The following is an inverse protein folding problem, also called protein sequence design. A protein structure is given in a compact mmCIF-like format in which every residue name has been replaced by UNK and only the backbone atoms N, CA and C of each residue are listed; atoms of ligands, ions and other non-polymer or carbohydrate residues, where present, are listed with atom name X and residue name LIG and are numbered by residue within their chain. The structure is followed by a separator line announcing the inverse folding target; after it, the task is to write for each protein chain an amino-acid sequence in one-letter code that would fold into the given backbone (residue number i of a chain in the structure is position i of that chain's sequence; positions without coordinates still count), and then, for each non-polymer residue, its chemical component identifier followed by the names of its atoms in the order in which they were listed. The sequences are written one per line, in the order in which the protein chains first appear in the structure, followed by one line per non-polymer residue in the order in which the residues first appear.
data_IF_556427490157
#
_entry.id   IF_556427490157
#
_cell.length_a   1.000
_cell.length_b   1.000
_cell.length_c   1.000
_cell.angle_alpha   90.00
_cell.angle_beta   90.00
_cell.angle_gamma   90.00
#
_symmetry.space_group_name_H-M   'P 1'
#
loop_
_entity.id
_entity.type
_entity.pdbx_description
1 polymer ?
#
# COMPACT_ATOMS: atom_id res chain seq x y z
N UNK A 1 -26.83 -6.33 21.52
CA UNK A 1 -26.51 -6.62 20.34
C UNK A 1 -26.54 -7.83 19.67
N UNK A 2 -27.76 -7.87 19.17
CA UNK A 2 -28.36 -8.93 17.85
C UNK A 2 -27.01 -9.30 17.34
N UNK A 3 -25.59 -10.19 17.62
CA UNK A 3 -25.11 -10.53 16.40
C UNK A 3 -25.52 -11.85 15.84
N UNK A 4 -25.23 -11.73 14.58
CA UNK A 4 -25.71 -12.74 13.42
C UNK A 4 -24.84 -13.88 14.04
N UNK A 5 -25.81 -14.84 14.28
CA UNK A 5 -25.27 -16.08 14.37
C UNK A 5 -25.17 -16.88 12.87
N UNK A 6 -23.67 -16.59 12.71
CA UNK A 6 -22.74 -17.50 11.70
C UNK A 6 -21.57 -16.59 11.18
N UNK A 7 -20.89 -15.10 11.48
CA UNK A 7 -19.87 -14.34 11.27
C UNK A 7 -18.59 -15.14 12.41
N UNK A 8 -17.81 -15.73 11.26
CA UNK A 8 -16.44 -16.38 12.08
C UNK A 8 -15.75 -15.08 12.63
N UNK A 9 -15.96 -14.08 13.01
CA UNK A 9 -15.16 -12.77 13.88
C UNK A 9 -15.79 -13.31 15.17
N UNK A 10 -17.24 -13.68 15.39
CA UNK A 10 -18.01 -14.15 16.66
C UNK A 10 -17.29 -15.44 17.21
N UNK A 11 -16.51 -16.34 16.56
CA UNK A 11 -16.37 -17.48 16.81
C UNK A 11 -14.90 -17.40 17.40
N UNK A 12 -14.22 -16.69 17.04
CA UNK A 12 -12.98 -16.38 16.89
C UNK A 12 -12.66 -15.63 18.86
N UNK A 13 -13.39 -14.72 18.91
CA UNK A 13 -13.18 -13.92 20.30
C UNK A 13 -13.56 -14.69 21.28
N UNK A 14 -14.13 -16.31 21.52
CA UNK A 14 -14.91 -16.88 22.43
C UNK A 14 -13.35 -17.61 23.17
N UNK A 15 -13.31 -17.27 24.38
CA UNK A 15 -12.35 -18.45 24.60
C UNK A 15 -12.60 -19.90 24.81
N UNK A 16 -14.23 -20.16 24.85
CA UNK A 16 -14.17 -21.68 24.88
C UNK A 16 -14.07 -22.47 23.48
N UNK A 17 -14.19 -21.51 22.36
CA UNK A 17 -13.19 -21.84 20.85
C UNK A 17 -12.01 -22.20 20.65
N UNK A 18 -11.51 -21.12 21.16
CA UNK A 18 -9.95 -20.90 21.38
C UNK A 18 -9.82 -22.39 21.79
N UNK A 19 -9.95 -22.71 23.22
CA UNK A 19 -9.90 -23.88 23.62
C UNK A 19 -10.59 -25.20 22.65
N UNK A 20 -11.33 -25.33 22.08
CA UNK A 20 -12.38 -26.54 21.47
C UNK A 20 -11.17 -26.26 19.96
N UNK A 21 -10.46 -25.29 19.49
CA UNK A 21 -9.52 -25.48 18.99
C UNK A 21 -8.17 -26.18 18.51
N UNK A 22 -7.55 -25.45 19.95
CA UNK A 22 -6.60 -26.16 20.57
C UNK A 22 -6.43 -27.52 20.80
N UNK A 23 -7.63 -28.39 21.31
CA UNK A 23 -7.84 -29.87 21.45
C UNK A 23 -7.76 -30.51 20.02
N UNK A 24 -9.04 -29.88 19.14
CA UNK A 24 -8.86 -30.29 17.77
C UNK A 24 -6.76 -30.03 17.10
N UNK A 25 -6.84 -28.82 17.20
CA UNK A 25 -5.27 -29.19 16.28
C UNK A 25 -4.44 -30.07 17.12
N UNK A 26 -4.17 -30.70 18.41
CA UNK A 26 -3.62 -31.87 19.07
C UNK A 26 -3.86 -32.58 18.91
N UNK A 27 -5.09 -33.38 18.84
CA UNK A 27 -5.90 -34.18 18.33
C UNK A 27 -5.17 -34.54 16.84
N UNK A 28 -5.19 -33.52 15.76
CA UNK A 28 -5.00 -33.87 14.28
C UNK A 28 -3.71 -33.80 14.42
N UNK A 29 -3.06 -32.97 14.90
CA UNK A 29 -1.30 -33.84 15.04
C UNK A 29 -0.60 -34.81 14.96
N UNK A 30 -1.41 -35.44 16.55
CA UNK A 30 -1.34 -37.21 16.74
C UNK A 30 -1.46 -38.26 15.84
N UNK A 31 -2.83 -37.52 14.96
CA UNK A 31 -3.49 -38.83 14.18
C UNK A 31 -3.20 -38.21 13.08
N UNK A 32 -2.61 -37.25 12.55
CA UNK A 32 -1.76 -37.23 11.06
C UNK A 32 -0.08 -37.73 10.65
N UNK A 33 0.08 -38.11 11.75
CA UNK A 33 1.67 -38.26 11.66
C UNK A 33 1.95 -40.19 12.31
N UNK A 34 2.10 -41.32 11.37
CA UNK A 34 1.82 -42.35 11.24
C UNK A 34 2.50 -43.23 12.50
N UNK A 35 3.82 -42.26 12.72
CA UNK A 35 4.99 -42.39 14.15
C UNK A 35 4.22 -42.02 15.59
N UNK A 36 3.69 -40.93 15.45
CA UNK A 36 2.95 -40.24 16.39
C UNK A 36 1.42 -41.15 17.22
N UNK A 37 1.06 -41.28 15.77
CA UNK A 37 -0.30 -42.38 16.16
C UNK A 37 0.02 -43.51 16.49
N UNK A 38 1.09 -44.36 16.34
CA UNK A 38 1.78 -45.86 16.44
C UNK A 38 1.95 -45.48 18.46
N UNK A 39 3.02 -44.37 18.75
CA UNK A 39 3.14 -43.81 19.82
C UNK A 39 2.14 -43.57 20.82
N UNK A 40 0.99 -43.34 20.09
CA UNK A 40 -0.44 -42.74 21.23
C UNK A 40 -0.69 -44.35 21.22
N UNK A 41 -1.42 -45.23 20.43
CA UNK A 41 -1.94 -46.58 20.13
C UNK A 41 -1.34 -47.53 21.56
N UNK A 42 -0.04 -47.32 21.50
CA UNK A 42 0.82 -48.36 22.48
C UNK A 42 1.09 -47.42 24.02
N UNK A 43 1.35 -46.22 23.94
CA UNK A 43 1.77 -45.57 25.08
C UNK A 43 0.40 -44.91 25.95
N UNK A 44 -0.65 -44.26 25.05
CA UNK A 44 -1.98 -43.55 25.31
C UNK A 44 -1.62 -42.19 25.56
N UNK A 45 -1.78 -40.85 26.20
CA UNK A 45 -1.78 -39.50 26.62
C UNK A 45 -0.45 -39.65 27.21
N UNK A 46 0.20 -40.76 28.08
CA UNK A 46 1.52 -40.46 28.75
C UNK A 46 2.43 -40.77 27.58
N UNK A 47 2.63 -41.63 26.67
CA UNK A 47 3.52 -41.71 26.36
C UNK A 47 3.85 -39.94 24.97
N UNK A 48 3.00 -39.73 24.54
CA UNK A 48 3.04 -38.50 23.79
C UNK A 48 3.76 -37.40 25.02
N UNK A 49 3.11 -37.71 25.98
CA UNK A 49 3.48 -36.02 27.08
C UNK A 49 4.48 -36.63 27.54
N UNK A 50 5.38 -37.78 28.14
CA UNK A 50 6.33 -38.07 28.48
C UNK A 50 7.86 -37.68 27.76
N UNK A 51 7.91 -37.79 26.45
CA UNK A 51 8.62 -36.49 25.90
C UNK A 51 9.59 -35.13 26.16
N UNK A 52 8.38 -34.88 26.94
CA UNK A 52 8.17 -33.67 27.38
C UNK A 52 8.37 -33.13 29.20
N UNK A 53 8.37 -34.56 30.03
CA UNK A 53 8.17 -33.85 31.54
C UNK A 53 10.11 -34.13 31.50
N UNK A 54 10.90 -33.11 31.72
CA UNK A 54 11.91 -33.08 32.76
C UNK A 54 12.29 -31.29 32.90
N UNK A 55 11.69 -30.05 32.81
CA UNK A 55 11.74 -29.68 33.70
C UNK A 55 10.55 -28.79 34.36
N UNK A 56 9.59 -28.35 35.47
CA UNK A 56 9.24 -27.69 36.19
C UNK A 56 9.54 -25.84 35.69
N UNK A 57 8.50 -25.31 35.37
CA UNK A 57 8.69 -23.96 34.86
C UNK A 57 8.10 -23.35 33.70
N UNK A 58 6.69 -23.73 33.23
CA UNK A 58 6.93 -23.94 31.57
C UNK A 58 5.70 -23.38 30.72
N UNK A 59 4.83 -22.59 31.64
CA UNK A 59 3.39 -21.87 31.01
C UNK A 59 4.21 -20.76 29.85
N UNK A 60 4.97 -20.12 30.08
CA UNK A 60 5.67 -18.25 29.55
C UNK A 60 6.29 -19.50 28.17
N UNK A 61 7.29 -20.71 28.88
CA UNK A 61 8.22 -20.75 27.57
C UNK A 61 7.61 -21.66 26.41
N UNK A 62 6.37 -22.44 26.82
CA UNK A 62 5.74 -23.16 25.23
C UNK A 62 5.73 -21.99 24.13
N UNK A 63 5.24 -20.73 24.30
CA UNK A 63 5.21 -20.26 23.11
C UNK A 63 5.87 -19.83 22.28
N UNK A 64 7.59 -19.67 23.12
CA UNK A 64 8.66 -19.54 21.81
C UNK A 64 9.08 -20.25 22.05
N UNK A 65 9.35 -22.05 22.20
CA UNK A 65 10.17 -22.81 21.93
C UNK A 65 9.21 -23.72 20.84
N UNK A 66 7.88 -23.22 20.75
CA UNK A 66 7.05 -23.92 19.74
C UNK A 66 7.51 -23.67 18.62
N UNK A 67 7.49 -22.10 18.25
CA UNK A 67 7.51 -21.16 17.42
C UNK A 67 8.42 -21.34 16.72
N UNK A 68 10.08 -21.49 17.04
CA UNK A 68 11.44 -22.05 16.25
C UNK A 68 11.20 -23.71 16.09
N UNK A 69 10.82 -24.19 16.70
CA UNK A 69 11.08 -25.66 16.40
C UNK A 69 9.98 -26.39 15.53
N UNK A 70 8.87 -25.70 15.40
CA UNK A 70 7.63 -26.03 13.82
C UNK A 70 8.48 -24.91 12.96
N UNK A 71 9.15 -24.17 12.82
CA UNK A 71 9.67 -23.33 11.87
C UNK A 71 11.39 -24.49 11.42
N UNK A 72 11.27 -24.83 11.67
CA UNK A 72 12.73 -25.74 11.68
C UNK A 72 12.17 -27.19 11.31
N UNK A 73 11.15 -27.99 11.78
CA UNK A 73 11.03 -29.47 11.23
C UNK A 73 10.28 -29.42 9.98
N UNK A 74 8.85 -28.22 10.04
CA UNK A 74 8.01 -28.43 9.18
C UNK A 74 8.31 -27.45 7.72
N UNK A 75 9.26 -26.44 8.32
CA UNK A 75 9.81 -25.24 7.10
C UNK A 75 11.24 -26.13 6.45
N UNK A 76 10.99 -26.97 5.58
CA UNK A 76 12.01 -28.24 5.39
C UNK A 76 13.44 -27.57 5.21
N UNK A 77 14.47 -28.17 5.67
CA UNK A 77 15.58 -27.83 6.01
C UNK A 77 16.57 -27.31 4.64
N UNK A 78 16.41 -26.28 4.61
CA UNK A 78 17.37 -25.33 3.94
C UNK A 78 17.95 -24.57 5.45
N UNK A 79 19.14 -25.55 5.71
CA UNK A 79 20.15 -25.02 6.63
C UNK A 79 20.15 -23.30 6.27
N UNK A 80 20.63 -22.55 7.38
CA UNK A 80 20.54 -21.12 7.26
C UNK A 80 21.77 -20.62 6.95
N UNK A 81 21.82 -20.85 5.68
CA UNK A 81 22.77 -19.74 4.56
C UNK A 81 21.82 -18.73 4.59
N UNK A 82 22.63 -17.68 5.79
CA UNK A 82 22.34 -16.46 5.46
C UNK A 82 22.37 -16.03 4.22
N UNK A 83 20.70 -15.44 4.06
CA UNK A 83 20.80 -15.19 3.23
C UNK A 83 21.77 -14.30 2.01
N UNK A 84 22.49 -14.90 0.74
CA UNK A 84 23.62 -14.12 0.24
C UNK A 84 23.15 -12.81 -0.87
N UNK A 85 21.93 -13.36 -0.45
CA UNK A 85 21.31 -11.72 -1.55
C UNK A 85 21.38 -10.66 -0.96
N UNK A 86 21.14 -9.43 -1.33
CA UNK A 86 21.52 -7.92 -0.98
C UNK A 86 19.90 -7.76 -0.65
N UNK A 87 20.14 -6.77 0.49
CA UNK A 87 18.54 -6.09 0.75
C UNK A 87 18.23 -5.51 -0.21
N UNK A 88 16.06 -5.40 -0.01
CA UNK A 88 16.19 -4.80 -0.96
C UNK A 88 15.87 -3.41 -0.51
N UNK A 89 15.36 -2.30 -2.26
CA UNK A 89 15.71 -0.97 -1.72
C UNK A 89 14.09 -0.73 -2.25
N UNK A 90 13.81 0.73 -1.49
CA UNK A 90 12.39 1.18 -1.49
C UNK A 90 12.79 2.72 -1.83
N UNK A 91 12.28 3.21 -3.12
CA UNK A 91 12.16 4.11 -3.53
C UNK A 91 11.09 4.84 -3.80
N UNK A 92 10.77 6.37 -3.17
CA UNK A 92 9.63 6.78 -3.44
C UNK A 92 9.27 7.87 -4.76
N UNK A 93 8.60 7.54 -5.55
CA UNK A 93 8.37 8.02 -7.12
C UNK A 93 7.51 9.59 -6.94
N UNK A 94 7.64 10.50 -7.17
CA UNK A 94 6.42 11.60 -7.28
C UNK A 94 6.29 11.66 -8.46
N UNK A 95 4.81 11.35 -9.03
CA UNK A 95 4.21 11.90 -10.29
C UNK A 95 3.19 12.43 -10.35
N UNK A 96 2.83 13.32 -11.44
CA UNK A 96 1.87 14.38 -11.90
C UNK A 96 0.74 13.27 -11.84
N UNK A 97 -0.24 13.63 -11.86
CA UNK A 97 -1.91 13.39 -12.36
C UNK A 97 -1.15 12.43 -13.51
N UNK A 98 -1.18 13.34 -14.81
CA UNK A 98 -1.56 13.51 -16.21
C UNK A 98 -0.05 12.10 -16.62
N UNK A 99 1.11 12.67 -15.74
CA UNK A 99 2.03 11.28 -15.86
C UNK A 99 1.69 9.66 -15.30
N UNK A 100 0.75 9.83 -14.56
CA UNK A 100 -0.07 8.52 -13.81
C UNK A 100 -1.10 8.04 -14.61
N UNK A 101 -1.82 9.03 -15.36
CA UNK A 101 -2.92 9.19 -16.45
C UNK A 101 -2.06 8.16 -17.75
N UNK A 102 -1.42 8.49 -18.42
CA UNK A 102 -0.64 8.36 -19.69
C UNK A 102 0.29 7.56 -19.62
N UNK A 103 1.29 7.52 -18.48
CA UNK A 103 2.40 6.78 -18.22
C UNK A 103 3.16 7.79 -18.77
N UNK A 104 4.50 7.37 -18.36
CA UNK A 104 5.97 8.43 -18.58
C UNK A 104 6.92 7.46 -17.88
N UNK A 105 7.94 7.39 -19.07
CA UNK A 105 9.15 6.58 -19.06
C UNK A 105 10.04 7.98 -18.22
N UNK A 106 10.92 7.73 -16.77
CA UNK A 106 11.44 8.28 -16.06
C UNK A 106 12.80 7.52 -16.11
N UNK A 107 13.88 9.10 -15.63
CA UNK A 107 15.41 8.05 -15.30
C UNK A 107 15.23 8.57 -13.74
N UNK A 108 15.63 7.57 -12.96
CA UNK A 108 15.70 7.70 -11.51
C UNK A 108 17.14 7.60 -11.69
N UNK A 109 17.95 8.25 -10.32
CA UNK A 109 18.99 7.92 -9.42
C UNK A 109 19.48 7.32 -8.49
N UNK A 110 20.03 5.79 -8.21
CA UNK A 110 20.01 5.27 -7.20
C UNK A 110 21.39 5.22 -7.06
N UNK A 111 21.74 4.98 -5.52
CA UNK A 111 22.52 4.95 -4.94
C UNK A 111 23.12 3.08 -5.36
N UNK A 112 23.99 2.88 -5.22
CA UNK A 112 24.36 1.18 -5.75
C UNK A 112 25.97 1.06 -5.41
N UNK A 113 25.88 -0.22 -4.71
CA UNK A 113 26.85 -0.15 -3.84
C UNK A 113 27.78 -1.51 -5.38
N UNK A 114 28.63 -1.44 -5.65
CA UNK A 114 29.43 -2.40 -6.64
C UNK A 114 30.56 -2.77 -5.73
N UNK A 115 30.99 -3.64 -6.33
CA UNK A 115 32.31 -4.79 -5.45
C UNK A 115 33.24 -3.76 -6.51
N UNK A 116 34.26 -3.28 -6.28
CA UNK A 116 35.58 -3.07 -5.80
C UNK A 116 36.36 -3.64 -7.16
N UNK A 117 36.49 -3.55 -8.24
CA UNK A 117 37.31 -4.04 -9.38
C UNK A 117 39.66 -4.74 -8.76
N UNK A 118 39.39 -4.54 -7.29
CA UNK A 118 40.52 -4.80 -6.89
C UNK A 118 40.59 -6.27 -6.81
N UNK A 119 42.06 -6.67 -6.42
CA UNK A 119 42.05 -8.53 -6.02
C UNK A 119 41.46 -8.66 -4.70
N UNK A 120 40.81 -9.64 -5.20
CA UNK A 120 40.35 -10.49 -3.90
C UNK A 120 40.74 -11.70 -3.87
N UNK A 121 40.94 -11.83 -2.68
CA UNK A 121 41.41 -13.25 -2.12
C UNK A 121 40.75 -14.33 -0.90
N UNK A 122 41.16 -15.51 -0.73
CA UNK A 122 40.23 -16.53 -0.50
C UNK A 122 40.43 -16.08 0.89
N UNK A 123 39.78 -16.14 1.76
CA UNK A 123 39.92 -16.26 3.19
C UNK A 123 40.91 -16.79 3.23
N UNK A 124 41.78 -16.82 4.07
CA UNK A 124 42.96 -18.34 4.50
C UNK A 124 42.39 -18.75 6.05
N UNK A 125 41.43 -17.83 6.81
CA UNK A 125 40.80 -18.41 8.03
C UNK A 125 40.20 -19.47 7.68
N UNK A 126 38.81 -19.37 6.76
CA UNK A 126 37.60 -20.73 6.65
C UNK A 126 37.80 -21.04 5.58
N UNK A 127 39.49 -20.71 4.30
CA UNK A 127 39.54 -21.56 3.58
C UNK A 127 38.27 -21.18 2.19
N UNK A 128 37.27 -19.72 2.57
CA UNK A 128 36.95 -19.54 1.62
C UNK A 128 35.20 -20.02 1.93
N UNK A 129 34.78 -20.50 2.94
CA UNK A 129 34.15 -21.15 3.31
C UNK A 129 32.66 -19.83 4.51
N UNK A 130 33.84 -18.97 4.45
CA UNK A 130 33.00 -17.97 5.06
C UNK A 130 32.49 -18.31 6.39
N UNK A 131 32.68 -19.39 6.74
CA UNK A 131 31.72 -19.80 8.29
C UNK A 131 32.98 -21.06 8.64
N UNK A 132 33.28 -20.72 10.23
CA UNK A 132 33.95 -22.11 10.73
C UNK A 132 33.30 -22.68 11.18
N UNK A 133 33.66 -24.11 11.61
CA UNK A 133 32.99 -25.37 12.47
C UNK A 133 33.35 -25.45 13.53
N UNK A 134 33.54 -25.35 14.80
CA UNK A 134 33.92 -25.52 16.04
C UNK A 134 33.01 -27.15 16.52
N UNK A 135 34.27 -27.75 16.80
CA UNK A 135 33.49 -28.83 17.50
C UNK A 135 34.10 -28.54 19.10
N UNK A 136 32.66 -28.78 19.86
CA UNK A 136 32.84 -29.01 21.27
C UNK A 136 31.75 -30.27 21.70
N UNK A 137 32.75 -31.30 21.89
CA UNK A 137 31.97 -32.64 22.28
C UNK A 137 31.11 -33.14 20.73
N UNK A 138 30.33 -33.68 21.65
CA UNK A 138 29.07 -34.08 20.42
C UNK A 138 28.71 -33.15 19.44
N UNK A 139 28.78 -31.93 20.03
CA UNK A 139 27.89 -30.48 18.75
C UNK A 139 28.83 -30.01 18.10
N UNK A 140 28.43 -29.64 17.17
CA UNK A 140 28.89 -29.44 15.80
C UNK A 140 28.47 -27.77 15.93
N UNK A 141 29.00 -26.44 15.86
CA UNK A 141 28.59 -25.07 15.89
C UNK A 141 29.35 -24.78 15.00
N UNK A 142 28.63 -23.82 14.24
CA UNK A 142 28.49 -23.43 12.65
C UNK A 142 28.55 -21.76 13.37
N UNK A 143 29.96 -21.25 13.05
CA UNK A 143 30.03 -19.65 13.45
C UNK A 143 30.65 -18.77 11.97
N UNK A 144 30.14 -17.50 11.99
CA UNK A 144 30.61 -16.56 11.63
C UNK A 144 32.33 -16.34 11.53
N UNK A 145 32.96 -16.81 10.47
CA UNK A 145 33.89 -16.33 10.08
C UNK A 145 34.61 -15.01 10.55
N UNK A 146 35.58 -14.53 11.40
CA UNK A 146 35.45 -13.20 12.31
C UNK A 146 36.30 -12.74 11.06
N UNK A 147 37.32 -13.18 10.46
CA UNK A 147 38.47 -12.49 9.71
C UNK A 147 37.59 -11.70 8.24
N UNK A 148 36.78 -12.82 8.05
CA UNK A 148 36.22 -12.27 6.25
C UNK A 148 34.48 -11.68 6.72
N UNK A 149 34.11 -12.05 7.77
CA UNK A 149 32.69 -11.62 8.09
C UNK A 149 31.73 -12.64 7.63
N UNK A 150 31.97 -13.52 7.06
CA UNK A 150 31.17 -14.68 6.77
C UNK A 150 31.10 -14.31 4.63
N UNK A 151 32.07 -13.54 4.32
CA UNK A 151 31.83 -13.24 2.87
C UNK A 151 32.95 -14.55 2.13
N UNK A 152 34.06 -14.92 2.79
CA UNK A 152 34.89 -16.31 2.55
C UNK A 152 35.88 -15.58 1.69
N UNK A 153 36.01 -14.11 0.88
CA UNK A 153 36.87 -13.50 0.56
C UNK A 153 37.36 -12.33 1.11
N UNK A 154 38.49 -11.79 1.19
CA UNK A 154 39.08 -10.54 1.64
C UNK A 154 39.51 -9.81 0.89
N UNK A 155 39.14 -8.71 0.49
CA UNK A 155 39.47 -7.51 -0.33
C UNK A 155 41.19 -6.92 0.10
N UNK A 156 41.66 -6.22 -0.77
CA UNK A 156 43.15 -5.54 -0.27
C UNK A 156 42.92 -4.52 0.57
N UNK A 157 43.34 -4.74 1.44
CA UNK A 157 43.38 -3.21 2.27
C UNK A 157 43.62 -2.13 1.99
N UNK A 158 44.81 -2.26 1.31
CA UNK A 158 45.34 -0.89 0.45
C UNK A 158 44.86 -0.60 -0.76
N UNK A 159 43.78 -0.90 -0.95
CA UNK A 159 42.54 -0.39 -2.12
C UNK A 159 42.34 1.12 -2.13
N UNK A 160 43.61 1.90 -2.56
CA UNK A 160 43.05 3.39 -2.84
C UNK A 160 41.47 3.91 -3.17
N UNK A 161 40.60 3.11 -3.71
CA UNK A 161 39.60 3.05 -4.46
C UNK A 161 37.84 3.04 -3.29
N UNK A 162 38.65 1.43 -3.06
CA UNK A 162 37.73 1.40 -1.94
C UNK A 162 37.99 1.55 -0.31
N UNK A 163 39.23 2.09 0.08
CA UNK A 163 39.99 2.13 1.02
C UNK A 163 39.85 0.82 2.13
N UNK A 164 39.96 -0.30 1.21
CA UNK A 164 39.53 -1.80 2.17
C UNK A 164 38.25 -2.21 2.41
N UNK A 165 37.55 -1.33 1.76
CA UNK A 165 35.95 -1.91 2.17
C UNK A 165 34.95 -2.88 0.95
N UNK A 166 36.52 -3.11 0.16
CA UNK A 166 35.88 -3.89 -1.06
C UNK A 166 34.89 -3.53 -1.55
N UNK A 167 34.06 -2.33 -1.78
CA UNK A 167 32.95 -2.08 -2.29
C UNK A 167 33.23 -0.55 -2.68
N UNK A 168 32.64 -0.13 -3.97
CA UNK A 168 32.59 1.67 -4.14
C UNK A 168 31.29 2.20 -4.66
N UNK A 169 30.70 3.26 -3.99
CA UNK A 169 29.55 3.93 -3.86
C UNK A 169 29.42 4.38 -5.20
N UNK A 170 28.20 4.09 -6.26
CA UNK A 170 28.06 4.84 -7.12
C UNK A 170 26.73 5.07 -7.63
N UNK A 171 26.16 6.04 -8.22
CA UNK A 171 24.78 6.62 -8.75
C UNK A 171 24.71 5.50 -9.97
N UNK A 172 23.88 4.57 -9.64
CA UNK A 172 23.32 4.03 -11.33
C UNK A 172 21.56 4.47 -11.53
N UNK A 173 21.62 5.10 -12.74
CA UNK A 173 20.61 5.40 -13.84
C UNK A 173 20.48 4.52 -13.93
N UNK A 174 18.62 4.54 -13.49
CA UNK A 174 17.39 3.49 -14.18
C UNK A 174 16.75 4.16 -14.76
N UNK A 175 16.66 3.66 -16.10
CA UNK A 175 15.16 4.06 -16.80
C UNK A 175 13.92 3.27 -16.39
N UNK A 176 12.46 3.87 -15.94
CA UNK A 176 11.70 3.24 -15.20
C UNK A 176 10.85 3.97 -16.08
N UNK A 177 10.16 2.56 -16.85
CA UNK A 177 8.58 2.91 -17.09
C UNK A 177 7.12 2.72 -16.42
N UNK A 178 6.49 3.63 -15.98
CA UNK A 178 5.53 4.00 -15.42
C UNK A 178 4.24 3.88 -15.83
N UNK A 179 3.58 2.39 -15.97
CA UNK A 179 2.39 2.17 -17.09
C UNK A 179 1.15 3.21 -17.28
N UNK A 180 0.39 3.45 -17.83
CA UNK A 180 -0.86 4.39 -17.79
C UNK A 180 -1.64 3.45 -16.78
N UNK A 181 -2.39 4.79 -16.28
CA UNK A 181 -3.32 4.01 -15.34
C UNK A 181 -3.36 3.61 -13.53
N UNK A 182 -1.82 4.03 -13.36
CA UNK A 182 -1.22 3.58 -12.48
C UNK A 182 -2.38 4.38 -10.79
N UNK A 183 -1.93 4.11 -9.73
CA UNK A 183 -2.98 4.84 -8.76
C UNK A 183 -1.51 4.63 -7.95
N UNK A 184 -1.90 5.99 -6.48
CA UNK A 184 -1.02 6.29 -5.57
C UNK A 184 -0.94 4.85 -4.62
N UNK A 185 0.21 4.63 -3.99
CA UNK A 185 0.65 4.06 -3.75
C UNK A 185 0.91 2.23 -4.31
N UNK A 186 0.93 2.58 -5.44
CA UNK A 186 1.14 1.40 -6.32
C UNK A 186 2.70 1.01 -6.23
N UNK A 187 3.15 0.05 -6.59
CA UNK A 187 4.60 -0.72 -6.14
C UNK A 187 5.00 -0.90 -7.85
N UNK A 188 6.19 -0.62 -8.43
CA UNK A 188 7.13 -0.96 -9.28
C UNK A 188 8.10 -1.96 -8.94
N UNK A 189 8.50 -3.34 -9.29
CA UNK A 189 9.74 -3.71 -8.72
C UNK A 189 10.40 -4.04 -9.92
N UNK A 190 11.63 -3.41 -9.65
CA UNK A 190 12.73 -3.67 -10.72
C UNK A 190 13.46 -5.08 -9.86
N UNK A 191 13.81 -5.90 -10.81
CA UNK A 191 14.62 -7.22 -10.23
C UNK A 191 15.91 -7.05 -10.23
N UNK A 192 16.44 -7.52 -9.26
CA UNK A 192 17.91 -7.34 -9.43
C UNK A 192 18.55 -6.13 -9.08
N UNK A 193 17.64 -4.74 -8.76
CA UNK A 193 18.50 -3.54 -8.50
C UNK A 193 18.23 -3.02 -7.08
N UNK A 194 18.43 -3.65 -6.03
CA UNK A 194 18.32 -3.51 -5.01
C UNK A 194 20.17 -3.48 -4.23
N UNK A 195 20.53 -3.76 -2.89
CA UNK A 195 22.04 -3.50 -2.85
C UNK A 195 22.30 -4.76 -3.36
N UNK A 196 23.72 -4.72 -3.35
CA UNK A 196 24.23 -6.04 -3.66
C UNK A 196 24.77 -6.75 -2.15
N UNK A 197 24.60 -8.13 -1.95
CA UNK A 197 24.59 -8.96 -0.90
C UNK A 197 25.90 -9.25 -0.96
N UNK A 198 26.15 -9.99 -0.06
CA UNK A 198 27.51 -10.61 0.34
C UNK A 198 28.17 -11.82 -1.06
N UNK A 199 26.86 -13.03 -1.55
CA UNK A 199 26.83 -13.66 -2.40
C UNK A 199 27.13 -13.02 -3.85
N UNK A 200 27.44 -12.01 -3.87
CA UNK A 200 26.91 -11.20 -5.17
C UNK A 200 25.53 -11.09 -6.13
N UNK A 201 24.43 -11.82 -4.99
CA UNK A 201 23.05 -11.61 -5.83
C UNK A 201 22.65 -10.61 -5.17
N UNK A 202 21.87 -9.41 -6.11
CA UNK A 202 21.47 -8.58 -5.46
C UNK A 202 19.94 -8.32 -5.32
N UNK A 203 19.30 -7.51 -3.74
CA UNK A 203 18.24 -7.11 -4.11
C UNK A 203 17.12 -6.98 -5.10
N UNK A 204 15.94 -6.58 -4.86
CA UNK A 204 15.52 -5.83 -5.51
C UNK A 204 14.93 -4.39 -5.62
N UNK A 205 15.00 -3.66 -6.60
CA UNK A 205 14.19 -2.07 -5.97
C UNK A 205 12.78 -2.11 -6.34
N UNK A 206 12.18 -1.90 -5.01
CA UNK A 206 10.47 -1.68 -5.14
C UNK A 206 10.41 -0.05 -5.29
N UNK A 207 9.72 0.67 -5.80
CA UNK A 207 9.58 1.80 -6.76
C UNK A 207 7.99 2.26 -6.32
N UNK A 208 7.58 2.70 -5.22
CA UNK A 208 6.13 3.19 -5.09
C UNK A 208 5.89 4.77 -5.61
N UNK A 209 4.79 4.41 -5.73
CA UNK A 209 4.37 5.58 -6.71
C UNK A 209 3.32 6.48 -5.88
N UNK A 210 3.82 7.71 -5.90
CA UNK A 210 3.28 8.96 -5.16
C UNK A 210 2.71 10.03 -6.05
N UNK A 211 0.92 9.94 -5.90
CA UNK A 211 0.65 10.95 -6.96
C UNK A 211 0.60 11.86 -6.84
N UNK A 212 0.95 13.22 -7.03
CA UNK A 212 0.83 14.85 -6.21
C UNK A 212 -0.60 15.39 -6.89
N UNK A 213 -0.76 15.87 -5.46
CA UNK A 213 -2.58 16.52 -5.63
C UNK A 213 -2.84 17.62 -6.92
N UNK A 214 -3.65 17.72 -7.41
CA UNK A 214 -3.82 18.25 -8.47
C UNK A 214 -4.42 19.47 -8.43
N UNK A 215 -4.73 20.66 -8.93
CA UNK A 215 -5.08 22.01 -8.69
C UNK A 215 -6.26 22.07 -8.99
N UNK A 216 -6.84 21.08 -9.62
CA UNK A 216 -8.16 20.85 -10.80
C UNK A 216 -8.97 20.07 -10.22
N UNK A 217 -8.37 18.74 -10.51
CA UNK A 217 -9.28 17.74 -10.17
C UNK A 217 -8.68 16.66 -8.89
N UNK A 218 -9.31 16.26 -8.65
CA UNK A 218 -9.66 15.13 -7.52
C UNK A 218 -9.35 13.77 -8.27
N UNK A 219 -8.94 12.87 -7.63
CA UNK A 219 -9.11 11.36 -8.25
C UNK A 219 -9.48 10.29 -7.12
N UNK A 220 -10.46 9.51 -7.54
CA UNK A 220 -11.01 8.50 -6.42
C UNK A 220 -11.05 7.32 -7.73
N UNK A 221 -10.29 6.33 -7.43
CA UNK A 221 -10.00 5.05 -8.44
C UNK A 221 -9.93 5.67 -9.87
N UNK A 222 -11.08 4.80 -10.79
CA UNK A 222 -10.90 5.98 -12.27
C UNK A 222 -11.91 6.88 -12.33
N UNK A 223 -12.65 7.75 -11.60
CA UNK A 223 -13.02 8.81 -11.79
C UNK A 223 -12.28 10.13 -11.16
N UNK A 224 -12.77 11.08 -11.79
CA UNK A 224 -12.47 12.25 -11.31
C UNK A 224 -13.06 13.05 -10.87
N UNK A 225 -12.89 13.99 -9.78
CA UNK A 225 -13.75 14.97 -9.47
C UNK A 225 -13.25 16.59 -10.02
N UNK A 226 -14.15 17.71 -10.35
CA UNK A 226 -13.61 18.90 -9.95
C UNK A 226 -15.16 19.54 -9.90
N UNK A 227 -14.31 20.72 -9.32
CA UNK A 227 -15.30 22.10 -8.88
C UNK A 227 -15.30 22.89 -10.09
N UNK A 228 -16.09 23.54 -10.20
CA UNK A 228 -16.38 24.67 -11.43
C UNK A 228 -17.04 25.89 -11.27
N UNK A 229 -16.65 26.90 -10.99
CA UNK A 229 -17.69 28.14 -10.76
C UNK A 229 -18.50 28.06 -11.45
N UNK A 230 -20.13 28.40 -11.31
CA UNK A 230 -20.66 28.51 -12.30
C UNK A 230 -21.66 29.68 -11.84
N UNK A 231 -21.91 31.00 -12.76
CA UNK A 231 -23.00 32.34 -13.26
C UNK A 231 -23.94 32.22 -12.45
N UNK A 232 -24.16 32.61 -11.73
CA UNK A 232 -25.69 32.53 -11.09
C UNK A 232 -26.71 32.47 -12.11
N UNK A 233 -26.75 33.81 -13.10
CA UNK A 233 -27.43 34.33 -14.36
C UNK A 233 -27.60 32.96 -15.33
N UNK A 234 -26.07 32.40 -15.62
CA UNK A 234 -26.32 30.70 -16.42
C UNK A 234 -26.96 29.90 -15.74
N UNK A 235 -26.37 29.99 -14.29
CA UNK A 235 -27.52 28.58 -13.50
C UNK A 235 -29.40 29.16 -13.59
N UNK A 236 -29.46 30.48 -13.43
CA UNK A 236 -30.82 30.59 -13.77
C UNK A 236 -31.65 30.51 -14.87
N UNK A 237 -31.00 30.73 -16.14
CA UNK A 237 -31.41 30.84 -17.02
C UNK A 237 -31.13 29.24 -18.59
N UNK A 238 -29.69 28.92 -17.81
CA UNK A 238 -29.69 27.83 -18.59
C UNK A 238 -28.37 28.07 -19.16
N UNK A 239 -27.11 27.73 -19.50
CA UNK A 239 -26.24 28.07 -20.54
C UNK A 239 -25.59 26.79 -21.33
N UNK A 240 -24.05 26.93 -21.27
CA UNK A 240 -22.91 25.90 -21.60
C UNK A 240 -21.80 26.48 -21.08
N UNK A 241 -21.04 25.88 -20.37
CA UNK A 241 -20.02 25.97 -19.75
C UNK A 241 -18.52 24.92 -20.39
N UNK A 242 -17.08 25.10 -20.32
CA UNK A 242 -16.37 24.35 -21.00
C UNK A 242 -15.22 23.99 -19.48
N UNK A 243 -15.02 22.28 -19.85
CA UNK A 243 -14.81 22.31 -18.30
C UNK A 243 -13.19 21.95 -19.00
N UNK A 244 -12.33 21.75 -18.25
CA UNK A 244 -11.05 21.16 -18.79
C UNK A 244 -11.27 19.56 -18.44
N UNK A 245 -10.55 18.86 -19.17
CA UNK A 245 -10.44 17.41 -19.29
C UNK A 245 -9.13 17.05 -19.52
N UNK A 246 -8.60 15.87 -19.13
CA UNK A 246 -7.47 14.99 -19.38
C UNK A 246 -6.32 14.99 -21.01
N UNK A 247 -7.71 15.48 -21.72
CA UNK A 247 -7.24 15.48 -23.29
C UNK A 247 -7.85 16.64 -23.80
N UNK A 248 -7.93 17.62 -23.06
CA UNK A 248 -8.33 19.04 -23.53
C UNK A 248 -9.95 19.32 -23.10
N UNK A 249 -10.68 19.96 -24.12
CA UNK A 249 -11.96 20.62 -23.16
C UNK A 249 -13.06 20.03 -23.56
N UNK A 250 -14.27 19.91 -22.83
CA UNK A 250 -15.65 19.20 -23.11
C UNK A 250 -16.54 20.44 -22.26
N UNK A 251 -17.69 20.66 -23.67
CA UNK A 251 -18.89 21.56 -22.97
C UNK A 251 -19.79 20.66 -22.56
N UNK A 252 -20.42 21.30 -21.08
CA UNK A 252 -21.69 21.17 -20.35
C UNK A 252 -22.81 21.66 -20.92
N UNK A 253 -23.61 21.37 -21.21
CA UNK A 253 -25.04 22.54 -21.62
C UNK A 253 -25.92 22.14 -19.82
N UNK A 254 -25.96 23.09 -19.42
CA UNK A 254 -26.44 23.49 -17.96
C UNK A 254 -28.04 24.08 -18.25
N UNK A 255 -28.71 22.63 -17.80
CA UNK A 255 -30.55 23.52 -17.48
C UNK A 255 -30.80 24.58 -16.47
N UNK A 256 -31.78 25.15 -17.39
CA UNK A 256 -32.12 26.05 -16.47
C UNK A 256 -32.87 26.16 -14.88
N UNK A 257 -32.09 26.55 -13.89
CA UNK A 257 -32.62 26.62 -12.66
C UNK A 257 -31.57 25.78 -11.71
N UNK A 258 -30.55 24.98 -12.26
CA UNK A 258 -29.51 24.30 -12.03
C UNK A 258 -29.00 24.94 -10.86
N UNK A 259 -28.78 24.16 -9.37
CA UNK A 259 -28.91 24.49 -8.29
C UNK A 259 -27.37 24.42 -7.85
N UNK A 260 -27.23 24.82 -7.03
CA UNK A 260 -25.31 24.71 -6.37
C UNK A 260 -24.89 23.27 -5.72
N UNK A 261 -23.98 22.60 -5.83
CA UNK A 261 -23.60 21.18 -5.97
C UNK A 261 -23.86 20.59 -6.65
N UNK A 262 -25.15 20.50 -7.81
CA UNK A 262 -25.92 19.82 -9.03
C UNK A 262 -24.23 19.40 -9.78
N UNK A 263 -23.97 17.36 -10.08
CA UNK A 263 -22.74 16.88 -10.50
C UNK A 263 -23.37 16.88 -11.65
N UNK A 264 -22.65 17.02 -12.63
CA UNK A 264 -22.32 17.06 -13.85
C UNK A 264 -21.51 15.41 -14.59
N UNK A 265 -22.14 14.66 -14.79
CA UNK A 265 -21.46 13.59 -15.20
C UNK A 265 -20.72 13.56 -16.71
N UNK A 266 -19.55 13.19 -17.10
CA UNK A 266 -18.77 13.07 -18.66
C UNK A 266 -18.54 11.98 -18.70
N UNK A 267 -19.25 11.35 -19.36
CA UNK A 267 -19.34 9.55 -19.96
C UNK A 267 -17.52 9.01 -20.42
N UNK A 268 -17.03 8.22 -19.71
CA UNK A 268 -15.83 7.95 -20.56
C UNK A 268 -14.82 8.80 -20.66
N UNK A 269 -14.35 10.01 -19.91
CA UNK A 269 -13.41 11.21 -19.70
C UNK A 269 -12.86 11.09 -18.53
N UNK A 270 -13.09 9.92 -17.89
CA UNK A 270 -11.86 9.56 -16.54
C UNK A 270 -10.77 8.89 -16.91
N UNK A 271 -10.20 8.20 -16.14
CA UNK A 271 -9.16 7.31 -16.30
C UNK A 271 -9.43 5.65 -16.40
N UNK A 272 -8.53 5.29 -17.24
CA UNK A 272 -8.39 3.69 -17.36
C UNK A 272 -7.34 3.27 -16.62
N UNK A 273 -7.99 2.52 -15.91
CA UNK A 273 -7.31 1.62 -14.93
C UNK A 273 -6.24 0.63 -15.58
N UNK A 274 -5.27 0.54 -14.17
CA UNK A 274 -3.72 -0.60 -15.18
C UNK A 274 -4.14 -1.89 -15.10
N UNK A 275 -5.06 -2.22 -14.36
CA UNK A 275 -5.52 -3.60 -14.10
C UNK A 275 -6.56 -4.20 -15.12
N UNK A 276 -6.74 -3.09 -15.84
CA UNK A 276 -7.90 -3.35 -17.05
C UNK A 276 -9.46 -3.03 -16.38
N UNK A 277 -10.42 -2.69 -17.50
CA UNK A 277 -11.94 -2.38 -17.29
C UNK A 277 -12.58 -1.26 -17.47
N UNK A 278 -13.59 -0.22 -18.02
CA UNK A 278 -13.99 0.74 -18.33
C UNK A 278 -13.33 1.49 -18.16
N UNK A 279 -13.47 2.86 -18.59
CA UNK A 279 -12.29 3.86 -18.58
C UNK A 279 -13.75 4.43 -17.46
N UNK A 280 -13.14 5.21 -16.67
CA UNK A 280 -13.96 6.08 -15.44
C UNK A 280 -14.46 7.69 -15.85
N UNK A 281 -15.26 8.34 -15.23
CA UNK A 281 -16.20 9.66 -15.93
C UNK A 281 -15.40 10.95 -15.16
N UNK A 282 -15.56 11.68 -15.48
CA UNK A 282 -15.45 12.95 -14.74
C UNK A 282 -16.26 13.76 -14.32
N UNK A 283 -16.81 13.75 -13.23
CA UNK A 283 -18.13 14.30 -12.50
C UNK A 283 -17.38 15.80 -11.89
N UNK A 284 -18.34 16.85 -12.88
CA UNK A 284 -18.32 18.19 -12.44
C UNK A 284 -19.19 18.22 -11.77
N UNK A 285 -19.15 19.11 -10.66
CA UNK A 285 -19.74 19.37 -9.31
C UNK A 285 -19.30 21.28 -9.79
N UNK A 286 -20.93 21.74 -10.00
CA UNK A 286 -21.31 22.95 -9.91
C UNK A 286 -21.13 23.80 -8.83
N UNK A 287 -20.35 25.08 -8.15
CA UNK A 287 -20.58 25.68 -7.86
C UNK A 287 -21.06 27.38 -7.98
N UNK A 288 -22.20 27.62 -7.37
CA UNK A 288 -23.16 28.61 -7.89
C UNK A 288 -22.43 29.73 -7.58
N UNK A 289 -21.48 30.50 -8.21
CA UNK A 289 -21.22 31.97 -7.73
C UNK A 289 -21.73 33.13 -7.43
N UNK A 290 -22.53 33.91 -6.58
CA UNK A 290 -22.73 34.92 -7.00
C UNK A 290 -22.08 36.38 -6.77
N UNK A 291 -22.06 37.08 -7.79
CA UNK A 291 -21.16 38.22 -7.83
C UNK A 291 -20.93 39.18 -6.82
N UNK A 292 -20.17 39.77 -7.18
CA UNK A 292 -19.66 40.46 -5.77
C UNK A 292 -19.32 42.23 -6.59
N UNK A 293 -18.93 43.18 -5.88
CA UNK A 293 -18.61 44.40 -6.55
C UNK A 293 -19.54 45.28 -7.48
N UNK A 294 -20.74 44.89 -7.15
CA UNK A 294 -22.20 45.17 -8.45
C UNK A 294 -21.72 46.73 -8.44
N UNK A 295 -21.80 47.23 -9.66
CA UNK A 295 -22.38 48.97 -9.99
C UNK A 295 -23.80 48.71 -9.33
N UNK A 296 -24.03 50.45 -9.94
CA UNK A 296 -25.35 50.73 -9.69
C UNK A 296 -26.15 50.13 -10.37
N UNK A 297 -26.26 50.14 -11.87
CA UNK A 297 -27.09 49.66 -13.00
C UNK A 297 -27.21 48.30 -12.53
N UNK A 298 -26.48 47.67 -12.38
CA UNK A 298 -26.50 45.87 -11.71
C UNK A 298 -27.73 45.80 -10.76
N UNK A 299 -27.26 46.24 -9.53
CA UNK A 299 -27.77 46.95 -8.49
C UNK A 299 -29.20 47.30 -9.00
N UNK A 300 -29.84 47.86 -9.58
CA UNK A 300 -31.09 47.91 -9.71
C UNK A 300 -31.91 46.75 -10.49
N UNK A 301 -30.96 46.56 -11.51
CA UNK A 301 -31.11 44.95 -12.61
C UNK A 301 -31.88 44.33 -11.41
N UNK A 302 -30.94 43.82 -10.31
CA UNK A 302 -31.62 43.15 -9.50
C UNK A 302 -32.07 43.18 -8.35
N UNK A 303 -32.39 44.61 -7.97
CA UNK A 303 -33.97 44.85 -7.37
C UNK A 303 -34.87 44.98 -8.39
N UNK A 304 -35.11 45.35 -9.57
CA UNK A 304 -36.21 44.75 -10.11
C UNK A 304 -36.67 43.46 -10.62
N UNK A 305 -35.83 42.64 -10.46
CA UNK A 305 -35.54 41.22 -10.60
C UNK A 305 -36.40 40.53 -9.10
N UNK A 306 -36.11 41.17 -8.11
CA UNK A 306 -36.37 40.92 -6.57
C UNK A 306 -37.62 41.02 -6.57
N UNK A 307 -38.30 42.41 -7.32
CA UNK A 307 -39.67 42.94 -7.13
C UNK A 307 -40.62 41.81 -7.63
N UNK A 308 -40.25 41.31 -9.34
CA UNK A 308 -40.97 40.48 -9.79
C UNK A 308 -40.52 38.92 -9.18
N UNK A 309 -40.05 38.27 -8.28
CA UNK A 309 -39.94 37.34 -7.73
C UNK A 309 -41.15 37.10 -7.25
N UNK A 310 -41.80 35.63 -6.90
CA UNK A 310 -42.44 34.58 -6.24
C UNK A 310 -41.46 33.69 -5.39
N UNK A 311 -41.80 34.15 -4.03
CA UNK A 311 -41.28 32.82 -3.25
C UNK A 311 -41.45 31.32 -4.00
N UNK A 312 -43.08 31.77 -3.65
CA UNK A 312 -43.80 29.59 -4.12
C UNK A 312 -43.06 29.73 -5.59
N UNK A 313 -42.81 30.25 -6.30
CA UNK A 313 -42.85 29.71 -7.32
C UNK A 313 -41.31 29.69 -7.92
N UNK A 314 -40.45 30.66 -7.44
CA UNK A 314 -38.86 31.10 -7.82
C UNK A 314 -38.14 30.44 -6.98
N UNK A 315 -38.60 30.21 -5.67
CA UNK A 315 -37.33 30.08 -4.35
C UNK A 315 -38.15 28.69 -3.59
N UNK A 316 -38.68 27.40 -4.74
CA UNK A 316 -38.84 25.97 -3.63
C UNK A 316 -38.25 25.67 -2.47
N UNK A 317 -36.49 26.01 -2.19
CA UNK A 317 -36.48 25.45 -1.31
C UNK A 317 -37.02 26.58 0.29
N UNK A 318 -36.48 27.70 -0.30
CA UNK A 318 -36.95 28.75 0.94
C UNK A 318 -38.44 28.52 1.38
N UNK A 319 -39.44 28.70 0.67
CA UNK A 319 -40.95 28.15 0.58
C UNK A 319 -40.65 27.15 1.61
N UNK A 320 -40.35 25.99 1.34
CA UNK A 320 -40.36 24.55 1.86
C UNK A 320 -39.56 24.94 3.77
N UNK A 321 -38.92 25.82 3.71
CA UNK A 321 -38.18 26.01 4.95
C UNK A 321 -38.75 26.96 5.97
N UNK A 322 -39.50 27.98 5.10
CA UNK A 322 -40.37 29.16 5.89
C UNK A 322 -41.75 27.96 6.25
N UNK A 323 -42.16 27.36 5.39
CA UNK A 323 -43.49 26.37 6.61
C UNK A 323 -42.69 25.40 7.48
N UNK A 324 -41.98 25.10 7.28
CA UNK A 324 -41.34 23.88 8.10
C UNK A 324 -40.80 25.14 9.49
N UNK A 325 -40.05 25.88 9.67
CA UNK A 325 -40.23 26.95 10.13
C UNK A 325 -41.10 27.51 11.25
N UNK A 326 -42.29 27.82 9.96
CA UNK A 326 -43.60 28.07 10.82
C UNK A 326 -44.56 26.52 11.28
N UNK A 327 -44.41 25.97 11.42
CA UNK A 327 -44.51 24.70 11.91
C UNK A 327 -44.24 24.49 13.52
N UNK A 328 -42.86 24.52 13.27
CA UNK A 328 -41.83 24.43 14.70
C UNK A 328 -42.07 25.48 15.38
N UNK A 329 -42.53 27.04 15.16
CA UNK A 329 -42.69 28.06 16.04
C UNK A 329 -44.32 27.87 16.37
N UNK A 330 -45.17 26.73 15.92
CA UNK A 330 -46.66 26.72 16.03
C UNK A 330 -46.80 25.79 17.26
N UNK A 331 -45.74 24.86 17.22
CA UNK A 331 -46.11 23.46 18.19
C UNK A 331 -45.39 23.96 19.50
N UNK A 332 -44.34 25.20 19.47
CA UNK A 332 -43.81 25.84 20.61
C UNK A 332 -44.51 26.59 21.30
#
# INVERSE_FOLDING_TARGET
PLCLVGSEMCIRDSSQAAEKFKELSEAYEILSDDQKRQTYDNFGHEGVNSSFSSSQGAADAFSDIFGDIFSDIFGGSSGGRASSRGADLSYNLEVSLEEAVFGKSLNIEIPSKERCGGLWNRCSYCGGAGVIRQQQGFFSMQQTCPHCRGEGEIHDKNCSKCNGSGFTSNNKKLSVKIPAGVDDGDRIRLSGEGELGRGGNRGDLYISINVKEHSIFERDGRHLYCEVPLDFVDAALGGSIEVPTLVGKAKIKIPSGTQSHKIFRLNGKGIKPLRGGSVGDILVRVIVEVPVNLNTEQKNLLNKFKENMSHENNSPLMSSWLNSAKAFFKNL
#
